data_IF_712487083930
#
_entry.id   IF_712487083930
#
_cell.length_a   1.000
_cell.length_b   1.000
_cell.length_c   1.000
_cell.angle_alpha   90.00
_cell.angle_beta   90.00
_cell.angle_gamma   90.00
#
_symmetry.space_group_name_H-M   'P 1'
#
loop_
_entity.id
_entity.type
_entity.pdbx_description
1 polymer ?
#
# COMPACT_ATOMS: atom_id res chain seq x y z
N UNK A 1 -58.86 26.22 -10.06
CA UNK A 1 -58.79 25.14 -10.23
C UNK A 1 -57.88 25.07 -11.33
N UNK A 2 -56.30 24.94 -11.51
CA UNK A 2 -55.75 24.41 -13.20
C UNK A 2 -55.65 23.75 -13.18
N UNK A 3 -55.52 22.49 -14.33
CA UNK A 3 -55.41 21.37 -14.87
C UNK A 3 -53.93 21.16 -15.36
N UNK A 4 -53.23 20.46 -14.54
CA UNK A 4 -51.57 20.37 -15.17
C UNK A 4 -51.69 19.28 -16.22
N UNK A 5 -51.41 19.69 -17.08
CA UNK A 5 -51.98 18.54 -18.45
C UNK A 5 -50.34 17.96 -18.76
N UNK A 6 -49.72 16.87 -18.43
CA UNK A 6 -48.79 16.47 -18.41
C UNK A 6 -48.36 15.58 -19.87
N UNK A 7 -47.36 16.33 -20.71
CA UNK A 7 -46.87 16.02 -21.73
C UNK A 7 -46.34 14.85 -21.92
N UNK A 8 -46.75 14.17 -23.04
CA UNK A 8 -46.32 12.63 -23.28
C UNK A 8 -45.10 13.16 -23.53
N UNK A 9 -43.62 12.56 -22.63
CA UNK A 9 -42.58 12.36 -23.53
C UNK A 9 -42.95 10.68 -24.62
N UNK A 10 -42.21 11.03 -25.60
CA UNK A 10 -42.08 9.97 -26.78
C UNK A 10 -40.95 9.10 -26.35
N UNK A 11 -40.90 7.91 -26.00
CA UNK A 11 -40.43 7.07 -25.72
C UNK A 11 -39.36 6.56 -27.28
N UNK A 12 -38.27 6.78 -27.08
CA UNK A 12 -37.61 6.36 -27.94
C UNK A 12 -37.22 5.21 -28.23
N UNK A 13 -37.49 4.36 -28.86
CA UNK A 13 -37.07 2.93 -29.13
C UNK A 13 -35.90 3.02 -29.30
N UNK A 14 -35.30 1.44 -28.91
CA UNK A 14 -33.82 1.63 -28.82
C UNK A 14 -33.33 0.73 -30.23
N UNK A 15 -34.17 0.59 -31.36
CA UNK A 15 -33.63 1.19 -32.74
C UNK A 15 -32.86 1.97 -33.24
N UNK A 16 -33.46 2.89 -32.31
CA UNK A 16 -32.98 4.21 -33.43
C UNK A 16 -31.97 4.53 -32.58
N UNK A 17 -31.18 3.99 -31.58
CA UNK A 17 -29.45 4.26 -30.89
C UNK A 17 -28.72 3.37 -32.14
N UNK A 18 -29.33 2.48 -33.06
CA UNK A 18 -27.89 1.53 -33.85
C UNK A 18 -27.80 1.58 -34.59
N UNK A 19 -27.45 3.18 -35.41
CA UNK A 19 -27.26 3.17 -36.40
C UNK A 19 -26.03 4.71 -36.51
N UNK A 20 -24.76 4.41 -36.67
CA UNK A 20 -23.53 4.66 -37.55
C UNK A 20 -22.34 4.48 -36.53
N UNK A 21 -21.67 3.42 -36.39
CA UNK A 21 -20.69 3.38 -36.78
C UNK A 21 -19.83 2.83 -37.80
N UNK A 22 -19.05 2.53 -38.60
CA UNK A 22 -18.59 2.24 -39.76
C UNK A 22 -18.31 0.57 -39.72
N UNK A 23 -18.53 0.12 -41.41
CA UNK A 23 -18.45 -1.34 -41.96
C UNK A 23 -17.48 -2.12 -41.04
N UNK A 24 -18.34 -4.07 -41.44
CA UNK A 24 -17.80 -4.85 -40.78
C UNK A 24 -16.95 -5.44 -41.93
N UNK A 25 -16.03 -6.49 -41.39
CA UNK A 25 -15.16 -7.62 -41.19
C UNK A 25 -13.82 -8.34 -41.42
N UNK A 26 -13.60 -9.50 -40.75
CA UNK A 26 -13.96 -10.82 -41.22
C UNK A 26 -13.73 -11.54 -39.76
N UNK A 27 -15.21 -12.49 -39.23
CA UNK A 27 -14.50 -13.68 -38.33
C UNK A 27 -13.92 -14.40 -38.53
N UNK A 28 -12.73 -14.63 -37.24
CA UNK A 28 -12.13 -15.72 -37.69
C UNK A 28 -12.41 -16.69 -35.81
N UNK A 29 -12.60 -17.52 -36.03
CA UNK A 29 -12.64 -18.88 -35.26
C UNK A 29 -12.12 -18.48 -33.67
N UNK A 30 -12.22 -19.41 -32.46
CA UNK A 30 -10.90 -18.81 -31.74
C UNK A 30 -10.24 -19.84 -31.62
N UNK A 31 -8.64 -19.67 -32.64
CA UNK A 31 -7.99 -20.54 -32.03
C UNK A 31 -6.75 -20.20 -32.07
N UNK A 32 -6.56 -18.79 -32.13
CA UNK A 32 -5.19 -17.96 -32.13
C UNK A 32 -5.09 -16.58 -31.84
N UNK A 33 -5.93 -16.20 -30.64
CA UNK A 33 -6.54 -14.88 -29.52
C UNK A 33 -5.23 -14.55 -28.82
N UNK A 34 -4.21 -15.32 -28.49
CA UNK A 34 -3.10 -15.07 -27.50
C UNK A 34 -1.95 -14.41 -28.57
N UNK A 35 -1.78 -14.28 -29.28
CA UNK A 35 -0.63 -13.41 -30.27
C UNK A 35 -1.46 -12.65 -30.71
N UNK A 36 -2.31 -12.63 -31.45
CA UNK A 36 -2.99 -10.80 -31.22
C UNK A 36 -3.16 -9.92 -30.30
N UNK A 37 -3.79 -10.29 -29.20
CA UNK A 37 -3.39 -10.07 -27.87
C UNK A 37 -2.14 -9.31 -27.67
N UNK A 38 -1.16 -10.20 -27.56
CA UNK A 38 0.16 -9.94 -27.39
C UNK A 38 1.08 -8.75 -28.13
N UNK A 39 0.55 -9.18 -29.68
CA UNK A 39 0.39 -8.24 -30.56
C UNK A 39 0.47 -6.43 -30.42
N UNK A 40 -0.77 -6.54 -29.97
CA UNK A 40 -1.57 -5.37 -29.63
C UNK A 40 -0.81 -4.84 -28.76
N UNK A 41 -0.63 -4.93 -27.20
CA UNK A 41 0.02 -4.98 -25.87
C UNK A 41 1.34 -4.52 -26.54
N UNK A 42 2.15 -5.35 -28.12
CA UNK A 42 3.43 -4.69 -27.79
C UNK A 42 3.47 -3.26 -28.81
N UNK A 43 2.30 -3.28 -29.70
CA UNK A 43 2.34 -1.70 -30.22
C UNK A 43 1.94 -0.77 -29.80
N UNK A 44 1.31 -1.06 -28.65
CA UNK A 44 0.58 0.08 -27.51
C UNK A 44 2.28 0.04 -26.35
N UNK A 45 2.82 -0.53 -25.96
CA UNK A 45 3.98 -0.59 -25.36
C UNK A 45 5.32 0.24 -26.34
N UNK A 46 5.38 -0.23 -27.40
CA UNK A 46 6.25 0.87 -28.28
C UNK A 46 5.97 1.92 -28.51
N UNK A 47 4.78 2.49 -28.40
CA UNK A 47 4.44 3.68 -28.72
C UNK A 47 4.62 4.59 -27.13
N UNK A 48 4.55 4.28 -26.51
CA UNK A 48 4.59 4.73 -25.27
C UNK A 48 6.18 4.67 -24.54
N UNK A 49 6.85 3.49 -25.24
CA UNK A 49 8.59 3.81 -24.78
C UNK A 49 9.29 3.07 -25.78
N UNK A 50 9.62 4.12 -26.45
CA UNK A 50 10.40 4.06 -27.74
C UNK A 50 11.88 3.07 -26.87
N UNK A 51 12.00 2.40 -28.00
CA UNK A 51 13.27 1.24 -27.54
C UNK A 51 14.61 2.11 -27.50
N UNK A 52 15.23 1.74 -26.19
CA UNK A 52 16.10 2.35 -25.94
C UNK A 52 17.21 1.62 -26.72
N UNK A 53 18.31 2.14 -27.30
CA UNK A 53 19.47 1.91 -28.51
C UNK A 53 20.53 0.72 -27.10
N UNK A 54 20.09 -0.58 -27.30
CA UNK A 54 21.07 -1.41 -26.95
C UNK A 54 22.17 -1.94 -28.04
N UNK A 55 23.63 -1.46 -27.36
CA UNK A 55 24.80 -1.89 -28.28
C UNK A 55 24.65 -3.63 -27.97
N UNK A 56 24.82 -4.08 -29.28
CA UNK A 56 24.63 -5.38 -29.32
C UNK A 56 25.73 -6.14 -28.18
N UNK A 57 25.42 -6.52 -27.23
CA UNK A 57 26.19 -7.77 -26.53
C UNK A 57 25.77 -9.38 -26.72
N UNK A 58 27.00 -9.47 -28.13
CA UNK A 58 27.40 -10.85 -28.45
C UNK A 58 27.16 -12.16 -27.21
N UNK A 59 26.36 -12.85 -27.46
CA UNK A 59 25.30 -13.97 -27.31
C UNK A 59 26.48 -15.34 -27.65
N UNK A 60 27.18 -15.99 -26.98
CA UNK A 60 27.65 -17.14 -26.92
C UNK A 60 25.96 -18.44 -26.46
N UNK A 61 25.48 -19.10 -27.15
CA UNK A 61 24.50 -19.76 -26.53
C UNK A 61 25.30 -21.22 -26.73
N UNK A 62 25.07 -22.42 -25.94
CA UNK A 62 24.92 -23.57 -25.57
C UNK A 62 24.18 -24.17 -24.17
N UNK A 63 23.18 -25.18 -24.44
CA UNK A 63 22.10 -25.47 -23.50
C UNK A 63 22.41 -26.88 -23.86
N UNK A 64 22.63 -27.63 -22.22
CA UNK A 64 22.33 -28.84 -22.48
C UNK A 64 22.18 -29.40 -20.34
N UNK A 65 21.19 -29.61 -19.79
CA UNK A 65 20.52 -30.26 -19.19
C UNK A 65 21.47 -30.90 -17.74
N UNK A 66 20.67 -30.82 -16.74
CA UNK A 66 20.97 -31.52 -15.43
C UNK A 66 21.70 -32.35 -14.53
N UNK A 67 22.01 -32.29 -13.60
CA UNK A 67 22.55 -32.88 -12.17
C UNK A 67 23.46 -32.67 -11.33
N UNK A 68 23.65 -32.44 -10.16
CA UNK A 68 24.68 -32.73 -9.03
C UNK A 68 25.48 -31.59 -8.85
N UNK A 69 26.12 -31.31 -7.34
CA UNK A 69 26.62 -31.12 -6.81
C UNK A 69 27.82 -32.09 -6.61
N UNK A 70 28.82 -31.30 -6.71
CA UNK A 70 29.99 -31.35 -5.54
C UNK A 70 31.21 -30.16 -5.75
N UNK A 71 31.84 -30.17 -4.18
CA UNK A 71 33.35 -29.58 -4.00
C UNK A 71 34.28 -29.10 -4.17
N UNK A 72 35.10 -28.35 -4.46
CA UNK A 72 36.57 -28.30 -3.80
C UNK A 72 37.58 -28.45 -4.91
N UNK A 73 38.79 -27.93 -4.46
CA UNK A 73 40.04 -27.61 -4.91
C UNK A 73 40.62 -26.48 -6.14
N UNK A 74 41.16 -25.65 -5.72
CA UNK A 74 42.31 -25.22 -5.69
C UNK A 74 43.48 -25.32 -6.39
N UNK A 75 43.61 -23.97 -7.33
CA UNK A 75 45.16 -23.81 -7.65
C UNK A 75 45.79 -22.56 -7.83
N UNK A 76 47.31 -22.57 -7.19
CA UNK A 76 48.25 -21.83 -6.88
C UNK A 76 48.72 -20.79 -8.24
N UNK A 77 48.94 -19.35 -7.59
CA UNK A 77 50.32 -18.82 -8.86
C UNK A 77 50.93 -17.28 -8.26
N UNK A 78 51.93 -17.63 -7.83
CA UNK A 78 52.89 -16.92 -7.53
C UNK A 78 53.29 -15.48 -8.02
N UNK A 79 53.88 -14.60 -7.10
CA UNK A 79 54.25 -13.32 -7.22
C UNK A 79 55.81 -13.11 -6.41
N UNK A 80 57.41 -13.63 -6.78
CA UNK A 80 58.29 -13.47 -6.27
C UNK A 80 59.37 -12.49 -6.80
N UNK A 81 59.86 -11.68 -6.16
CA UNK A 81 60.69 -10.31 -5.97
C UNK A 81 60.46 -9.26 -5.39
N UNK A 82 61.05 -8.56 -4.20
CA UNK A 82 62.49 -8.23 -4.52
C UNK A 82 63.20 -9.02 -2.70
N UNK A 83 64.34 -9.47 -3.21
CA UNK A 83 65.08 -9.63 -1.99
C UNK A 83 66.63 -8.96 -2.55
N UNK A 84 66.82 -7.74 -2.06
CA UNK A 84 68.15 -6.91 -2.15
C UNK A 84 68.52 -6.09 -2.05
N UNK A 85 69.25 -5.53 -0.82
CA UNK A 85 70.80 -5.83 -0.30
C UNK A 85 71.24 -5.33 0.49
N UNK A 86 71.56 -5.73 1.43
CA UNK A 86 72.43 -5.25 3.27
C UNK A 86 72.95 -3.77 2.57
N UNK A 87 72.32 -2.91 2.88
CA UNK A 87 73.04 -1.34 3.15
C UNK A 87 72.75 -0.62 4.08
N UNK A 88 74.04 -0.71 4.94
CA UNK A 88 74.48 -0.12 6.23
C UNK A 88 74.70 1.14 5.93
N UNK A 89 73.48 1.83 6.23
CA UNK A 89 73.36 3.00 6.31
C UNK A 89 71.98 3.80 6.12
N UNK A 90 71.03 3.39 5.38
CA UNK A 90 70.10 4.36 5.64
C UNK A 90 68.69 3.80 6.80
N UNK A 91 68.96 4.45 7.51
CA UNK A 91 68.03 5.49 8.62
C UNK A 91 66.75 5.97 7.59
N UNK A 92 65.62 4.96 7.89
CA UNK A 92 64.55 5.60 6.53
C UNK A 92 64.29 6.29 8.12
N UNK A 93 63.53 7.88 8.16
CA UNK A 93 62.63 8.60 8.82
C UNK A 93 61.33 8.03 7.91
N UNK A 94 60.34 7.25 8.54
CA UNK A 94 59.21 7.19 8.35
C UNK A 94 58.30 7.91 9.24
N UNK A 95 57.94 9.11 8.84
CA UNK A 95 57.01 9.87 9.04
C UNK A 95 55.32 9.32 8.97
N UNK A 96 54.93 8.81 9.96
CA UNK A 96 53.85 8.34 9.46
C UNK A 96 52.67 9.71 10.17
N UNK A 97 51.64 9.88 9.17
CA UNK A 97 50.93 10.94 9.47
C UNK A 97 49.57 9.98 9.83
N UNK A 98 49.43 9.50 10.94
CA UNK A 98 48.21 8.66 11.54
C UNK A 98 46.53 9.86 11.57
N UNK A 99 46.79 11.23 11.20
CA UNK A 99 46.10 12.02 11.13
C UNK A 99 44.10 11.68 10.30
N UNK A 100 43.41 10.75 11.28
CA UNK A 100 42.25 10.68 11.31
C UNK A 100 41.61 11.98 11.56
N UNK A 101 42.28 13.00 11.60
CA UNK A 101 41.37 14.18 11.96
C UNK A 101 41.24 14.36 10.72
N UNK A 102 39.35 14.05 10.73
CA UNK A 102 38.55 14.22 9.93
C UNK A 102 38.29 15.80 9.86
N UNK A 103 39.04 16.55 8.84
CA UNK A 103 38.84 17.58 8.31
C UNK A 103 37.48 17.87 7.98
N UNK A 104 36.35 17.90 8.50
CA UNK A 104 34.97 18.24 8.54
C UNK A 104 35.48 19.21 8.85
N UNK A 105 35.78 20.28 8.36
CA UNK A 105 36.39 21.87 8.64
C UNK A 105 34.68 22.61 8.74
N UNK A 106 33.94 22.00 8.50
CA UNK A 106 32.25 22.82 8.34
C UNK A 106 32.23 22.88 10.01
N UNK A 107 32.30 23.73 11.13
CA UNK A 107 32.29 23.78 12.29
C UNK A 107 30.82 24.13 12.17
N UNK A 108 29.55 23.04 13.10
CA UNK A 108 28.48 22.96 12.98
C UNK A 108 27.75 24.48 13.26
N UNK A 109 26.34 24.49 12.73
CA UNK A 109 25.84 25.78 12.26
C UNK A 109 25.20 26.22 13.67
N UNK A 110 25.34 26.09 14.80
CA UNK A 110 25.58 26.58 15.87
C UNK A 110 27.20 27.21 16.58
N UNK A 111 27.75 26.88 16.38
CA UNK A 111 29.09 27.14 16.46
C UNK A 111 29.50 28.66 14.87
N UNK A 112 28.69 28.66 14.03
CA UNK A 112 29.19 28.91 12.55
C UNK A 112 28.33 29.96 13.19
N UNK A 113 27.34 30.22 13.78
CA UNK A 113 26.70 31.17 14.35
C UNK A 113 27.18 32.08 15.42
N UNK A 114 27.77 31.57 16.53
CA UNK A 114 28.01 31.72 17.43
C UNK A 114 29.97 32.78 17.15
N UNK A 115 30.52 32.38 16.24
CA UNK A 115 32.02 32.34 15.22
C UNK A 115 31.33 34.05 14.35
N UNK A 116 30.55 33.70 13.66
CA UNK A 116 30.25 34.49 12.33
C UNK A 116 29.20 35.51 13.07
N UNK A 117 28.79 35.44 14.67
CA UNK A 117 27.91 36.76 14.89
C UNK A 117 28.63 37.77 15.47
N UNK A 118 28.03 38.89 15.39
CA UNK A 118 28.71 40.04 16.37
C UNK A 118 28.63 40.16 17.70
N UNK A 119 28.20 39.21 18.34
CA UNK A 119 28.64 39.11 19.81
C UNK A 119 29.46 37.86 20.12
N UNK A 120 30.82 38.61 20.32
CA UNK A 120 31.82 38.01 21.47
C UNK A 120 31.43 36.45 21.68
N UNK A 121 32.49 35.33 21.45
CA UNK A 121 32.01 34.31 21.79
C UNK A 121 31.93 34.25 23.92
N UNK A 122 31.51 33.36 24.51
CA UNK A 122 31.54 34.16 26.17
C UNK A 122 32.25 32.71 26.41
N UNK A 123 33.33 32.48 27.38
CA UNK A 123 33.83 31.63 27.90
C UNK A 123 32.79 31.02 28.40
N UNK A 124 32.95 29.40 28.08
CA UNK A 124 31.96 28.07 29.00
C UNK A 124 30.52 28.54 29.54
N UNK A 125 29.14 28.42 28.52
CA UNK A 125 28.40 28.01 28.71
C UNK A 125 28.33 26.75 28.32
N UNK A 126 28.70 25.68 28.98
CA UNK A 126 28.14 24.38 29.18
C UNK A 126 26.57 23.91 29.11
N UNK A 127 25.56 24.97 27.83
CA UNK A 127 24.21 24.54 28.00
C UNK A 127 24.44 23.01 28.40
N UNK A 128 24.16 22.53 29.55
CA UNK A 128 23.48 21.59 29.85
C UNK A 128 22.06 21.43 29.06
N UNK A 129 22.03 20.72 28.17
CA UNK A 129 20.87 19.99 27.17
C UNK A 129 19.85 19.93 28.62
N UNK A 130 18.66 20.40 28.83
CA UNK A 130 17.69 19.75 29.21
C UNK A 130 17.18 18.74 28.92
N UNK A 131 17.76 17.75 29.85
CA UNK A 131 17.15 16.40 29.91
C UNK A 131 16.63 16.53 30.34
N UNK A 132 14.98 16.80 29.53
CA UNK A 132 13.44 16.53 30.02
C UNK A 132 13.86 14.92 30.02
N UNK A 133 13.98 14.79 31.53
CA UNK A 133 13.31 13.42 31.59
C UNK A 133 12.00 13.54 31.41
N UNK A 134 11.61 13.53 29.79
CA UNK A 134 10.20 12.67 29.59
C UNK A 134 9.81 11.96 31.04
N UNK A 135 9.15 12.70 31.91
CA UNK A 135 7.88 11.85 32.93
C UNK A 135 7.95 10.99 32.03
N UNK A 136 7.99 9.71 32.30
CA UNK A 136 7.27 8.14 32.22
C UNK A 136 6.22 8.35 32.48
N UNK A 137 5.44 9.57 32.33
CA UNK A 137 4.21 9.41 32.03
C UNK A 137 3.27 8.36 30.64
N UNK A 138 3.50 6.94 31.12
CA UNK A 138 3.05 6.11 29.95
C UNK A 138 2.99 6.73 28.81
N UNK A 139 4.11 6.12 27.73
CA UNK A 139 3.95 6.16 26.64
C UNK A 139 2.28 6.90 25.70
N UNK A 140 2.50 7.34 24.93
CA UNK A 140 1.16 8.12 24.04
C UNK A 140 0.44 6.85 24.68
N UNK A 141 -0.73 6.59 25.55
CA UNK A 141 -1.67 6.03 25.37
C UNK A 141 -2.14 5.61 24.45
N UNK A 142 -2.85 4.53 23.94
CA UNK A 142 -2.93 3.21 22.88
C UNK A 142 -4.72 4.34 22.62
N UNK A 143 -4.69 5.00 23.26
CA UNK A 143 -6.05 6.17 22.92
C UNK A 143 -5.69 7.29 21.98
N UNK A 144 -4.37 7.57 22.29
CA UNK A 144 -3.73 8.96 21.46
C UNK A 144 -3.56 8.27 20.18
N UNK A 145 -3.02 6.87 20.32
CA UNK A 145 -2.25 6.65 18.99
C UNK A 145 -3.30 6.72 17.75
N UNK A 146 -4.82 6.01 18.55
CA UNK A 146 -5.76 5.48 18.02
C UNK A 146 -6.46 6.63 17.41
N UNK A 147 -6.68 7.95 17.85
CA UNK A 147 -6.89 9.13 17.83
C UNK A 147 -6.21 9.69 16.68
N UNK A 148 -4.74 9.36 16.61
CA UNK A 148 -3.95 10.36 15.65
C UNK A 148 -3.98 9.31 13.87
N UNK A 149 -4.36 7.99 14.37
CA UNK A 149 -4.13 6.74 13.40
C UNK A 149 -5.61 6.92 12.30
N UNK A 150 -5.44 7.66 11.51
CA UNK A 150 -6.95 7.61 10.87
C UNK A 150 -7.13 6.35 10.03
N UNK A 151 -5.85 5.86 9.59
CA UNK A 151 -6.05 4.81 8.54
C UNK A 151 -6.59 3.80 9.46
N UNK A 152 -5.98 3.55 10.64
CA UNK A 152 -6.51 2.26 11.82
C UNK A 152 -7.87 2.48 12.36
N UNK A 153 -8.31 4.23 12.61
CA UNK A 153 -9.87 3.90 12.74
C UNK A 153 -10.33 3.82 11.58
N UNK A 154 -9.97 4.02 10.90
CA UNK A 154 -10.95 3.46 9.48
C UNK A 154 -11.02 2.06 9.15
N UNK A 155 -10.29 1.23 9.44
CA UNK A 155 -9.86 -0.23 9.44
C UNK A 155 -10.44 -1.40 10.20
N UNK A 156 -10.54 -0.53 11.69
CA UNK A 156 -11.52 -0.99 12.77
C UNK A 156 -12.48 -1.10 12.43
N UNK A 157 -13.30 0.63 12.28
CA UNK A 157 -14.43 0.31 12.12
C UNK A 157 -15.46 0.03 10.27
N UNK A 158 -14.04 -0.29 9.61
CA UNK A 158 -14.45 -1.16 8.14
C UNK A 158 -14.59 -2.84 8.74
N UNK A 159 -13.53 -3.13 9.45
CA UNK A 159 -13.27 -4.36 9.34
C UNK A 159 -14.30 -5.57 9.58
N UNK A 160 -15.79 -4.89 9.70
CA UNK A 160 -16.92 -6.10 9.43
C UNK A 160 -17.11 -6.32 7.95
N UNK A 161 -16.90 -5.03 7.15
CA UNK A 161 -17.38 -5.16 6.42
C UNK A 161 -16.28 -5.78 5.21
N UNK A 162 -15.15 -5.98 5.70
CA UNK A 162 -13.68 -6.55 4.84
C UNK A 162 -14.06 -7.91 5.20
N UNK A 163 -14.99 -7.69 6.93
CA UNK A 163 -14.56 -9.72 7.00
C UNK A 163 -15.25 -10.15 6.42
N UNK A 164 -17.03 -10.20 6.22
CA UNK A 164 -17.92 -10.17 5.39
C UNK A 164 -17.47 -10.96 3.97
N UNK A 165 -16.85 -9.62 3.40
CA UNK A 165 -16.28 -9.46 2.28
C UNK A 165 -15.37 -11.53 1.95
N UNK A 166 -14.25 -11.33 2.76
CA UNK A 166 -13.41 -12.34 2.81
C UNK A 166 -14.13 -13.44 3.55
N UNK A 167 -14.79 -13.51 3.98
CA UNK A 167 -16.09 -15.06 4.52
C UNK A 167 -16.77 -14.92 3.16
N UNK A 168 -17.02 -14.40 2.30
CA UNK A 168 -18.17 -14.55 1.35
C UNK A 168 -16.87 -15.23 0.33
N UNK A 169 -15.75 -14.18 -0.27
CA UNK A 169 -14.64 -15.44 -0.87
C UNK A 169 -14.45 -16.63 -0.60
N UNK A 170 -14.02 -16.79 0.20
CA UNK A 170 -13.82 -18.02 1.36
C UNK A 170 -15.06 -19.34 0.83
N UNK A 171 -16.39 -18.70 0.77
CA UNK A 171 -17.86 -19.49 0.44
C UNK A 171 -18.34 -19.66 -0.85
N UNK A 172 -18.02 -18.75 -1.63
CA UNK A 172 -18.97 -18.18 -3.03
C UNK A 172 -17.04 -17.91 -3.96
N UNK A 173 -17.22 -19.24 -4.79
CA UNK A 173 -16.06 -19.56 -6.22
C UNK A 173 -17.21 -18.74 -6.97
N UNK A 174 -17.72 -17.58 -6.97
CA UNK A 174 -18.38 -16.82 -8.33
C UNK A 174 -18.36 -15.69 -8.74
N UNK A 175 -17.23 -15.53 -9.64
CA UNK A 175 -18.14 -14.20 -10.79
C UNK A 175 -17.53 -13.15 -10.58
N UNK A 176 -16.41 -12.35 -10.51
CA UNK A 176 -15.53 -11.08 -10.62
C UNK A 176 -14.25 -11.73 -11.02
N UNK A 177 -14.05 -11.35 -12.16
CA UNK A 177 -12.74 -11.40 -13.43
C UNK A 177 -11.49 -10.77 -12.68
N UNK A 178 -11.39 -10.29 -11.38
CA UNK A 178 -10.51 -9.88 -10.46
C UNK A 178 -10.67 -10.27 -9.24
N UNK A 179 -9.97 -11.05 -8.35
CA UNK A 179 -9.65 -11.77 -6.46
C UNK A 179 -9.64 -10.12 -6.19
N UNK A 180 -10.88 -9.67 -5.60
CA UNK A 180 -10.93 -8.20 -4.70
C UNK A 180 -9.38 -8.48 -3.78
N UNK A 181 -8.87 -7.77 -4.11
CA UNK A 181 -7.90 -7.41 -3.26
C UNK A 181 -8.67 -7.62 -1.75
N UNK A 182 -8.41 -8.37 -0.47
CA UNK A 182 -9.69 -8.46 0.89
C UNK A 182 -9.32 -7.38 1.58
N UNK A 183 -7.98 -6.11 1.37
CA UNK A 183 -7.79 -5.26 1.84
C UNK A 183 -8.30 -3.83 1.14
N UNK A 184 -9.04 -4.16 0.23
CA UNK A 184 -9.77 -2.94 -0.93
C UNK A 184 -11.31 -2.95 -0.77
N UNK A 185 -11.77 -2.09 -0.34
CA UNK A 185 -13.35 -2.24 -0.89
C UNK A 185 -13.49 -1.60 -1.98
N UNK A 186 -14.63 -2.62 -2.58
CA UNK A 186 -14.62 -2.14 -4.03
C UNK A 186 -16.32 -1.85 -4.13
N UNK A 187 -17.05 -1.48 -5.81
CA UNK A 187 -18.26 -1.29 -5.75
C UNK A 187 -19.26 -0.56 -4.71
N UNK A 188 -20.36 -1.27 -4.57
CA UNK A 188 -21.28 -1.31 -3.34
C UNK A 188 -21.00 -0.98 -2.13
N UNK A 189 -19.53 -1.97 -1.48
CA UNK A 189 -18.96 -1.89 0.11
C UNK A 189 -18.18 -0.80 -0.06
N UNK A 190 -17.39 -0.33 -0.90
CA UNK A 190 -17.27 1.35 -1.10
C UNK A 190 -18.17 2.12 -0.66
N UNK A 191 -18.98 2.21 -1.08
CA UNK A 191 -19.76 2.95 -0.85
C UNK A 191 -20.77 2.82 0.40
N UNK A 192 -20.89 2.12 1.35
CA UNK A 192 -21.02 1.24 2.58
C UNK A 192 -20.08 1.90 3.53
N UNK A 193 -18.70 1.92 3.28
CA UNK A 193 -17.61 2.26 4.05
C UNK A 193 -17.31 4.04 3.79
N UNK A 194 -18.00 4.30 2.91
CA UNK A 194 -17.96 6.04 3.00
C UNK A 194 -18.99 6.32 3.60
N UNK A 195 -20.18 5.72 3.85
CA UNK A 195 -21.59 5.96 4.86
C UNK A 195 -21.06 6.26 5.70
N UNK A 196 -20.53 4.90 6.37
CA UNK A 196 -20.08 4.54 7.41
C UNK A 196 -18.88 5.75 8.18
N UNK A 197 -18.21 5.90 7.61
CA UNK A 197 -17.14 7.51 7.78
C UNK A 197 -17.72 8.52 7.69
N UNK A 198 -18.57 9.19 7.11
CA UNK A 198 -19.89 10.13 7.17
C UNK A 198 -19.97 10.35 8.29
N UNK A 199 -21.06 8.83 8.93
CA UNK A 199 -21.20 8.67 10.10
C UNK A 199 -20.82 9.29 11.25
N UNK A 200 -18.94 8.54 10.71
CA UNK A 200 -18.02 9.15 12.08
C UNK A 200 -17.64 10.38 12.12
N UNK A 201 -17.33 11.14 11.14
CA UNK A 201 -17.53 12.83 10.84
C UNK A 201 -18.69 13.57 11.39
N UNK A 202 -19.67 13.00 12.10
CA UNK A 202 -20.86 13.31 12.26
C UNK A 202 -22.18 13.27 11.83
N UNK A 203 -22.62 12.71 10.78
CA UNK A 203 -23.34 12.76 9.87
C UNK A 203 -24.80 11.92 10.91
N UNK A 204 -25.52 12.61 11.02
CA UNK A 204 -26.72 12.09 12.17
C UNK A 204 -27.96 10.72 11.28
N UNK A 205 -27.72 10.51 10.44
CA UNK A 205 -28.17 9.29 9.40
C UNK A 205 -27.56 8.58 8.03
N UNK A 206 -27.99 7.29 8.38
CA UNK A 206 -26.51 6.46 7.14
C UNK A 206 -27.57 7.28 5.73
N UNK A 207 -26.78 7.20 4.47
CA UNK A 207 -27.85 7.14 3.48
C UNK A 207 -28.16 6.24 2.83
N UNK A 208 -27.93 4.78 3.10
CA UNK A 208 -28.48 3.60 3.01
C UNK A 208 -29.44 2.92 3.88
N UNK A 209 -30.05 4.27 4.88
CA UNK A 209 -31.65 3.78 5.85
C UNK A 209 -32.59 3.86 4.83
N UNK A 210 -33.26 2.86 4.88
CA UNK A 210 -34.51 2.72 4.08
C UNK A 210 -35.67 3.90 5.12
N UNK A 211 -36.12 4.90 4.75
CA UNK A 211 -36.96 5.66 5.28
C UNK A 211 -38.13 5.08 5.15
N UNK A 212 -38.89 4.79 3.95
CA UNK A 212 -40.03 4.59 4.48
C UNK A 212 -40.01 2.96 4.04
N UNK A 213 -40.32 2.44 5.49
CA UNK A 213 -40.71 0.77 5.49
C UNK A 213 -42.41 0.84 5.98
N UNK A 214 -43.25 -0.08 5.78
CA UNK A 214 -44.31 0.21 6.51
C UNK A 214 -44.35 -0.23 7.86
N UNK A 215 -44.92 0.04 9.02
CA UNK A 215 -44.86 -0.07 10.17
C UNK A 215 -44.89 -1.94 10.40
N UNK A 216 -45.61 -2.78 10.31
CA UNK A 216 -45.66 -4.01 10.43
C UNK A 216 -44.33 -4.77 10.28
N UNK A 217 -43.97 -4.68 8.79
CA UNK A 217 -42.64 -4.89 8.30
C UNK A 217 -41.29 -3.93 9.44
N UNK A 218 -41.43 -2.87 9.32
CA UNK A 218 -40.37 -2.06 10.24
C UNK A 218 -39.83 -3.11 11.61
N UNK A 219 -41.28 -3.00 12.30
CA UNK A 219 -41.67 -3.89 14.08
C UNK A 219 -41.01 -5.59 13.55
N UNK A 220 -41.62 -5.79 12.98
CA UNK A 220 -40.92 -7.14 12.00
C UNK A 220 -39.50 -7.92 12.05
N UNK A 221 -38.80 -6.43 11.49
CA UNK A 221 -37.43 -6.85 11.08
C UNK A 221 -36.48 -6.51 12.20
N UNK A 222 -37.36 -5.09 13.72
CA UNK A 222 -36.87 -4.78 14.60
C UNK A 222 -36.89 -5.88 15.50
N UNK A 223 -38.00 -6.58 15.44
CA UNK A 223 -38.23 -7.82 16.79
C UNK A 223 -37.25 -9.04 16.14
N UNK A 224 -37.21 -9.50 14.85
CA UNK A 224 -36.42 -10.42 14.39
C UNK A 224 -34.31 -10.13 14.64
N UNK A 225 -34.28 -9.17 14.56
CA UNK A 225 -32.80 -8.53 14.41
C UNK A 225 -32.48 -8.66 16.11
N UNK A 226 -33.36 -8.14 16.69
CA UNK A 226 -33.62 -8.34 18.56
C UNK A 226 -33.57 -10.07 18.59
N UNK A 227 -34.64 -10.89 18.02
CA UNK A 227 -34.22 -12.54 18.74
C UNK A 227 -33.48 -12.68 18.28
N UNK A 228 -32.40 -12.90 17.12
CA UNK A 228 -31.00 -13.21 16.38
C UNK A 228 -29.99 -12.79 17.52
N UNK A 229 -29.81 -11.40 17.92
CA UNK A 229 -28.87 -11.26 18.99
C UNK A 229 -28.83 -11.76 20.08
N UNK A 230 -30.08 -11.89 21.05
CA UNK A 230 -30.72 -12.74 22.27
C UNK A 230 -30.30 -13.90 22.09
N UNK A 231 -30.70 -14.95 21.00
CA UNK A 231 -30.24 -15.82 20.45
C UNK A 231 -28.76 -16.10 20.37
N UNK A 232 -27.92 -15.43 20.22
CA UNK A 232 -26.43 -15.26 19.81
C UNK A 232 -25.95 -15.20 20.94
N UNK A 233 -26.61 -14.34 22.06
CA UNK A 233 -26.07 -14.59 23.47
C UNK A 233 -26.45 -15.32 24.41
N UNK A 234 -27.46 -16.16 23.98
CA UNK A 234 -27.51 -17.09 25.34
C UNK A 234 -26.84 -18.53 24.70
N UNK A 235 -26.62 -18.31 23.18
CA UNK A 235 -25.75 -19.49 22.52
C UNK A 235 -24.27 -19.52 23.36
N UNK A 236 -23.88 -18.23 23.52
CA UNK A 236 -22.30 -17.46 23.41
C UNK A 236 -22.55 -17.70 25.21
N UNK A 237 -23.49 -17.46 26.23
CA UNK A 237 -23.48 -17.52 27.26
C UNK A 237 -23.45 -19.26 27.83
N UNK A 238 -23.98 -19.49 27.04
CA UNK A 238 -24.00 -21.15 27.42
C UNK A 238 -22.16 -21.84 26.79
N UNK A 239 -21.70 -21.34 26.13
CA UNK A 239 -21.05 -22.02 25.43
C UNK A 239 -19.21 -21.33 25.79
N UNK A 240 -20.16 -20.42 27.15
CA UNK A 240 -18.84 -19.35 27.85
C UNK A 240 -18.01 -18.46 26.70
N UNK A 241 -18.67 -18.05 25.67
CA UNK A 241 -17.84 -17.27 24.70
C UNK A 241 -18.72 -15.89 24.67
N UNK A 242 -17.30 -15.04 25.32
CA UNK A 242 -17.19 -13.60 25.36
C UNK A 242 -17.70 -12.86 24.01
N UNK A 243 -18.39 -11.64 24.33
CA UNK A 243 -19.26 -11.06 22.71
C UNK A 243 -18.81 -9.50 23.80
N UNK A 244 -18.82 -8.61 22.89
CA UNK A 244 -19.05 -7.19 22.79
C UNK A 244 -20.26 -7.07 23.64
N UNK A 245 -19.99 -5.90 24.54
CA UNK A 245 -21.02 -5.32 25.54
C UNK A 245 -21.80 -4.44 24.33
N UNK A 246 -23.03 -4.33 25.00
CA UNK A 246 -24.02 -3.02 24.35
C UNK A 246 -23.79 -1.69 24.61
#
# INVERSE_FOLDING_TARGET
>A
MIPTTLGKRKRIARTELSRASPSPSPSIAPESGDEDIQAIFRRAFEAKFKPLAVEPKKTKMAEKEEEKVDEDEDEESDWSGISSSSDEGNNVEVIEYSATHDISEKASRAELRAFMSSKPPKPASISTLPNSKAKHTDGPTETVHLKNDLALQRLLRDSHLLSAVSSSSTATTSSTLNPPNPLTLTGSLRHKSTDLHLLSLGAKSSIHHQKNMPLPERRANAAKAKALEEKRRSEARENGIVLEKE
#
